data_IF_106407981269
#
_entry.id   IF_106407981269
#
_cell.length_a   1.000
_cell.length_b   1.000
_cell.length_c   1.000
_cell.angle_alpha   90.00
_cell.angle_beta   90.00
_cell.angle_gamma   90.00
#
_symmetry.space_group_name_H-M   'P 1'
#
loop_
_entity.id
_entity.type
_entity.pdbx_description
1 polymer ?
#
# COMPACT_ATOMS: atom_id res chain seq x y z
N UNK A 1 6.10 -1.84 16.34
CA UNK A 1 5.70 -0.53 15.06
C UNK A 1 4.23 -0.34 14.55
N UNK A 2 4.08 0.24 14.29
CA UNK A 2 2.37 1.50 14.42
C UNK A 2 1.54 0.25 13.86
N UNK A 3 1.46 -0.49 13.11
CA UNK A 3 0.46 -1.68 11.99
C UNK A 3 0.41 -2.64 13.15
N UNK A 4 1.25 -3.01 13.68
CA UNK A 4 1.03 -4.23 14.76
C UNK A 4 0.44 -4.15 15.92
N UNK A 5 0.32 -2.48 16.02
CA UNK A 5 -0.35 -2.08 17.94
C UNK A 5 -1.92 -2.48 17.12
N UNK A 6 -2.39 -1.74 16.12
CA UNK A 6 -3.36 -1.84 15.10
C UNK A 6 -3.88 -3.20 15.33
N UNK A 7 -2.99 -3.68 14.56
CA UNK A 7 -3.68 -5.43 14.71
C UNK A 7 -3.77 -6.06 15.89
N UNK A 8 -2.97 -5.79 17.19
CA UNK A 8 -3.29 -6.69 17.99
C UNK A 8 -4.13 -5.58 19.26
N UNK A 9 -4.89 -4.24 18.84
CA UNK A 9 -5.85 -4.02 19.59
C UNK A 9 -7.54 -3.65 19.11
N UNK A 10 -7.29 -3.14 18.00
CA UNK A 10 -8.42 -2.81 16.89
C UNK A 10 -8.66 -4.13 15.92
N UNK A 11 -8.13 -4.99 15.69
CA UNK A 11 -8.25 -5.89 14.38
C UNK A 11 -9.23 -6.24 14.66
N UNK A 12 -10.34 -6.57 16.10
CA UNK A 12 -11.65 -7.14 16.13
C UNK A 12 -12.62 -6.08 15.49
N UNK A 13 -12.38 -5.20 15.47
CA UNK A 13 -13.51 -3.73 15.12
C UNK A 13 -13.40 -3.45 13.79
N UNK A 14 -13.17 -4.66 12.53
CA UNK A 14 -12.52 -4.20 11.57
C UNK A 14 -13.55 -3.32 10.91
N UNK A 15 -15.27 -3.70 11.27
CA UNK A 15 -16.23 -2.33 10.38
C UNK A 15 -16.39 -1.57 11.10
N UNK A 16 -15.48 -0.60 12.39
CA UNK A 16 -15.99 0.18 12.63
C UNK A 16 -15.00 1.78 11.91
N UNK A 17 -14.04 1.15 11.43
CA UNK A 17 -12.68 1.94 10.69
C UNK A 17 -12.63 1.71 9.62
N UNK A 18 -11.72 3.35 9.08
CA UNK A 18 -11.55 2.83 7.32
C UNK A 18 -9.70 2.74 7.51
N UNK A 19 -9.56 1.65 7.31
CA UNK A 19 -8.09 1.17 7.71
C UNK A 19 -7.30 1.42 6.22
N UNK A 20 -6.00 2.48 6.62
CA UNK A 20 -5.69 3.05 5.04
C UNK A 20 -4.15 2.83 5.99
N UNK A 21 -3.06 2.32 4.86
CA UNK A 21 -1.50 2.34 5.07
C UNK A 21 -1.40 2.26 3.70
N UNK A 22 0.41 2.62 3.93
CA UNK A 22 1.37 3.13 2.87
C UNK A 22 1.94 2.17 2.70
N UNK A 23 2.50 2.01 1.02
CA UNK A 23 3.57 0.70 0.36
C UNK A 23 4.59 1.87 -0.14
N UNK A 24 5.74 0.79 -0.74
CA UNK A 24 7.14 1.29 -1.48
C UNK A 24 8.19 1.84 -0.88
N UNK A 25 8.15 1.55 0.83
CA UNK A 25 9.43 1.80 1.61
C UNK A 25 9.91 0.53 1.15
N UNK A 26 11.46 0.84 1.46
CA UNK A 26 12.56 -0.60 0.95
C UNK A 26 13.10 -1.04 2.08
N UNK A 27 13.70 -1.97 2.83
CA UNK A 27 14.67 -2.22 3.67
C UNK A 27 14.42 -1.67 5.22
N UNK A 28 15.12 -1.98 6.14
CA UNK A 28 14.55 -1.71 7.70
C UNK A 28 14.82 -0.56 8.04
N UNK A 29 15.36 0.45 7.25
CA UNK A 29 15.12 1.96 7.21
C UNK A 29 13.98 2.80 7.24
N UNK A 30 13.15 2.39 6.16
CA UNK A 30 12.27 2.77 5.52
C UNK A 30 12.51 4.28 4.61
N UNK A 31 13.35 4.57 4.19
CA UNK A 31 14.39 5.93 4.02
C UNK A 31 14.00 5.95 2.39
N UNK A 32 14.30 4.84 2.09
CA UNK A 32 14.36 4.15 0.49
C UNK A 32 12.93 4.21 -0.20
N UNK A 33 12.27 4.47 -1.34
CA UNK A 33 11.29 4.01 -1.60
C UNK A 33 11.55 3.73 -3.13
N UNK A 34 11.19 2.05 -3.01
CA UNK A 34 11.23 1.17 -4.47
C UNK A 34 9.59 0.79 -4.98
N UNK A 35 9.07 1.32 -6.30
CA UNK A 35 7.61 1.37 -6.62
C UNK A 35 7.76 -0.30 -7.74
N UNK A 36 8.70 -1.17 -7.26
CA UNK A 36 8.40 -2.03 -8.35
C UNK A 36 7.34 -3.13 -7.98
N UNK A 37 6.55 -3.86 -8.31
CA UNK A 37 5.93 -4.37 -8.51
C UNK A 37 6.07 -5.65 -7.67
N UNK A 38 7.47 -5.77 -7.19
CA UNK A 38 7.63 -7.33 -6.14
C UNK A 38 7.65 -6.18 -4.39
N UNK A 39 7.97 -5.10 -4.34
CA UNK A 39 7.99 -4.34 -3.42
C UNK A 39 6.72 -3.83 -3.08
N UNK A 40 6.01 -3.66 -4.37
CA UNK A 40 4.37 -3.05 -4.00
C UNK A 40 4.01 -4.54 -3.11
N UNK A 41 3.63 -5.27 -3.85
CA UNK A 41 3.02 -6.68 -3.15
C UNK A 41 3.57 -7.13 -2.01
N UNK A 42 4.63 -6.90 -1.67
CA UNK A 42 5.14 -7.65 -0.45
C UNK A 42 5.18 -6.27 0.76
N UNK A 43 4.76 -5.14 0.49
CA UNK A 43 4.31 -4.23 1.17
C UNK A 43 3.16 -4.76 1.87
N UNK A 44 1.86 -4.77 0.64
CA UNK A 44 0.85 -4.86 0.97
C UNK A 44 0.36 -6.36 1.94
N UNK A 45 1.23 -7.23 1.45
CA UNK A 45 0.91 -8.17 2.05
C UNK A 45 1.79 -8.30 3.48
N UNK A 46 2.47 -7.38 3.94
CA UNK A 46 3.13 -7.47 5.31
C UNK A 46 2.20 -6.40 6.01
N UNK A 47 1.74 -5.18 5.69
CA UNK A 47 0.89 -5.05 6.35
C UNK A 47 -0.44 -5.32 6.76
N UNK A 48 -1.25 -6.45 5.75
CA UNK A 48 -1.91 -6.93 5.98
C UNK A 48 -2.05 -8.13 7.36
N UNK A 49 -0.63 -8.92 7.24
CA UNK A 49 -0.69 -9.66 8.22
C UNK A 49 -0.10 -8.86 9.31
N UNK A 50 0.25 -7.94 9.72
CA UNK A 50 0.75 -7.03 10.63
C UNK A 50 -0.44 -6.77 11.39
N UNK A 51 -1.06 -5.89 10.60
CA UNK A 51 -3.02 -5.80 11.24
C UNK A 51 -3.92 -6.47 11.30
N UNK A 52 -3.69 -8.14 10.82
CA UNK A 52 -4.20 -9.26 11.26
C UNK A 52 -5.46 -9.15 10.11
N UNK A 53 -5.27 -8.76 8.58
CA UNK A 53 -6.37 -8.31 8.12
C UNK A 53 -6.40 -8.63 6.59
N UNK A 54 -7.09 -9.21 6.08
CA UNK A 54 -7.58 -10.08 4.40
C UNK A 54 -7.11 -8.37 3.82
N UNK A 55 -7.91 -7.23 3.91
CA UNK A 55 -7.73 -6.08 3.02
C UNK A 55 -7.97 -4.82 4.15
N UNK A 56 -7.24 -3.90 2.94
CA UNK A 56 -7.32 -2.95 3.60
C UNK A 56 -8.30 -1.60 2.64
N UNK A 57 -8.78 -1.03 3.18
CA UNK A 57 -9.83 0.10 2.29
C UNK A 57 -8.83 0.87 1.46
N UNK A 58 -7.72 1.54 2.12
CA UNK A 58 -6.95 2.34 1.06
C UNK A 58 -5.46 1.69 1.07
N UNK A 59 -4.59 2.16 -0.05
CA UNK A 59 -3.25 2.05 -0.33
C UNK A 59 -3.02 2.93 -0.66
N UNK A 60 -1.97 3.89 -0.16
CA UNK A 60 -1.47 4.69 -0.24
C UNK A 60 0.16 4.51 -0.66
N UNK A 61 1.00 5.10 -1.47
CA UNK A 61 2.23 5.27 -2.27
C UNK A 61 2.60 6.06 -1.23
N UNK A 62 3.73 6.11 -0.60
CA UNK A 62 4.60 6.53 0.48
C UNK A 62 5.31 7.63 -0.20
N UNK A 63 5.51 7.83 -1.36
CA UNK A 63 6.17 9.16 -1.78
C UNK A 63 5.69 9.04 -3.30
N UNK A 64 5.70 9.82 -4.27
CA UNK A 64 5.86 10.43 -5.92
C UNK A 64 6.47 9.54 -6.62
N UNK A 65 5.96 8.26 -7.12
CA UNK A 65 7.24 7.17 -8.21
C UNK A 65 6.94 8.02 -9.47
N UNK A 66 8.35 8.65 -10.20
CA UNK A 66 8.27 9.47 -11.32
C UNK A 66 7.35 8.41 -12.57
N UNK A 67 7.30 9.53 -13.31
CA UNK A 67 6.36 9.04 -14.59
C UNK A 67 7.06 7.60 -15.26
N UNK A 68 8.40 7.55 -15.29
CA UNK A 68 9.37 6.59 -15.85
C UNK A 68 9.00 5.55 -14.85
N UNK A 69 9.10 5.22 -13.73
CA UNK A 69 8.53 4.64 -12.34
C UNK A 69 7.05 3.67 -12.95
N UNK A 70 6.14 4.37 -12.91
CA UNK A 70 4.97 4.16 -13.01
C UNK A 70 4.73 3.50 -14.45
N UNK A 71 5.52 4.05 -15.65
CA UNK A 71 5.12 3.19 -17.16
C UNK A 71 5.95 1.91 -16.70
N UNK A 72 7.61 2.14 -16.49
CA UNK A 72 8.33 0.92 -16.68
C UNK A 72 7.83 -0.38 -15.88
N UNK A 73 7.65 -0.02 -14.71
CA UNK A 73 6.95 -0.98 -14.00
C UNK A 73 5.63 -1.86 -13.66
N UNK A 74 5.22 -1.34 -14.51
CA UNK A 74 3.43 -1.23 -14.83
C UNK A 74 2.54 -1.58 -13.35
N UNK A 75 3.34 -0.49 -12.79
CA UNK A 75 2.77 0.29 -11.18
C UNK A 75 1.11 0.07 -11.08
N UNK A 76 0.41 0.82 -11.79
CA UNK A 76 -1.32 1.26 -12.13
C UNK A 76 -1.57 -0.30 -12.36
N UNK A 77 -1.28 -1.45 -13.15
CA UNK A 77 -1.28 -2.28 -13.04
C UNK A 77 -1.28 -3.56 -11.79
N UNK A 78 -0.40 -3.32 -11.27
CA UNK A 78 0.02 -4.23 -9.97
C UNK A 78 -0.85 -3.61 -8.91
N UNK A 79 -1.45 -2.49 -9.06
CA UNK A 79 -2.10 -2.10 -7.82
C UNK A 79 -3.85 -2.64 -8.38
N UNK A 80 -4.51 -2.61 -9.79
CA UNK A 80 -5.52 -2.95 -10.25
C UNK A 80 -5.39 -4.35 -10.08
N UNK A 81 -4.00 -5.26 -10.18
CA UNK A 81 -4.16 -7.06 -9.28
C UNK A 81 -4.84 -6.95 -8.27
N UNK A 82 -3.83 -6.48 -7.83
CA UNK A 82 -4.06 -6.38 -5.54
C UNK A 82 -5.47 -5.80 -5.41
N UNK A 83 -6.10 -5.46 -6.33
CA UNK A 83 -7.26 -4.63 -5.86
C UNK A 83 -8.46 -5.58 -6.39
N UNK A 84 -8.19 -6.44 -7.84
CA UNK A 84 -8.82 -7.44 -8.14
C UNK A 84 -8.87 -8.56 -7.11
N UNK A 85 -7.66 -9.08 -6.72
CA UNK A 85 -7.54 -9.95 -5.34
C UNK A 85 -7.92 -9.75 -4.15
N UNK A 86 -9.05 -8.39 -4.21
CA UNK A 86 -9.47 -8.02 -2.95
C UNK A 86 -8.77 -7.51 -1.81
N UNK A 87 -7.69 -7.94 -2.03
CA UNK A 87 -6.76 -7.09 -0.71
C UNK A 87 -6.89 -5.89 -0.58
N UNK A 88 -6.84 -4.90 -1.59
CA UNK A 88 -7.46 -3.19 -1.10
C UNK A 88 -8.74 -3.15 -2.20
N UNK A 89 -9.33 -2.04 -1.27
CA UNK A 89 -10.68 -1.62 -2.04
C UNK A 89 -10.30 -0.43 -3.29
N UNK A 90 -9.45 0.22 -2.78
CA UNK A 90 -9.24 2.10 -3.39
C UNK A 90 -7.63 1.96 -3.21
N UNK A 91 -6.86 2.34 -3.98
CA UNK A 91 -5.24 2.71 -4.18
C UNK A 91 -5.38 4.37 -4.44
N UNK A 92 -4.35 5.27 -4.11
CA UNK A 92 -3.80 6.41 -4.35
C UNK A 92 -2.48 6.82 -4.58
N UNK A 93 -2.05 7.39 -5.51
CA UNK A 93 -1.01 8.26 -5.64
C UNK A 93 -1.14 9.43 -5.31
N UNK A 94 -0.04 10.01 -4.53
CA UNK A 94 -0.08 11.40 -4.33
C UNK A 94 0.96 12.16 -5.56
N UNK A 95 0.38 12.57 -6.44
CA UNK A 95 1.03 13.38 -7.53
C UNK A 95 0.54 14.31 -7.98
N UNK A 96 0.90 15.58 -8.08
CA UNK A 96 0.58 16.55 -8.42
C UNK A 96 0.54 17.49 -10.03
N UNK A 97 1.49 16.55 -10.65
CA UNK A 97 1.53 16.33 -12.08
C UNK A 97 1.21 15.90 -13.19
N UNK A 98 0.06 15.17 -12.60
CA UNK A 98 -1.13 14.60 -13.58
C UNK A 98 -2.27 15.43 -13.78
N UNK A 99 -2.53 16.82 -12.85
CA UNK A 99 -3.66 17.38 -13.26
C UNK A 99 -3.41 18.53 -14.18
N UNK A 100 -2.18 18.46 -15.19
CA UNK A 100 -1.96 19.42 -16.31
C UNK A 100 -2.73 18.58 -17.43
#
# INVERSE_FOLDING_TARGET
>A
MSEELIGKYISHRRSDYFLASKCGCYGKTEKVHVFDKANIIAGVNQSLKRMKKDYLDLVQLHSSPSKEVIEKDDLIQTLLDIKKEGKIRQWFIFDFTFIA
#
